data_IF_916748717526
#
_entry.id   IF_916748717526
#
_cell.length_a   1.000
_cell.length_b   1.000
_cell.length_c   1.000
_cell.angle_alpha   90.00
_cell.angle_beta   90.00
_cell.angle_gamma   90.00
#
_symmetry.space_group_name_H-M   'P 1'
#
loop_
_entity.id
_entity.type
_entity.pdbx_description
1 polymer ?
#
# COMPACT_ATOMS: atom_id res chain seq x y z
N UNK A 1 -14.97 2.45 -8.74
CA UNK A 1 -13.99 1.96 -7.76
C UNK A 1 -12.83 1.03 -8.59
N UNK A 2 -11.63 1.37 -8.57
CA UNK A 2 -10.41 0.49 -8.78
C UNK A 2 -9.53 -0.30 -7.80
N UNK A 3 -9.83 -1.55 -7.71
CA UNK A 3 -9.14 -2.62 -7.65
C UNK A 3 -8.31 -3.11 -7.62
N UNK A 4 -6.56 -2.79 -6.96
CA UNK A 4 -5.83 -3.27 -7.81
C UNK A 4 -5.29 -4.42 -6.95
N UNK A 5 -4.83 -5.69 -7.16
CA UNK A 5 -4.76 -6.97 -6.87
C UNK A 5 -3.02 -7.25 -7.18
N UNK A 6 -2.55 -6.88 -6.13
CA UNK A 6 -0.96 -7.81 -6.43
C UNK A 6 -0.18 -8.57 -5.31
N UNK A 7 -0.20 -10.01 -6.22
CA UNK A 7 -0.22 -11.28 -5.72
C UNK A 7 1.78 -11.11 -5.65
N UNK A 8 2.02 -10.93 -4.25
CA UNK A 8 3.78 -11.25 -4.61
C UNK A 8 5.00 -12.13 -3.40
N UNK A 9 5.43 -13.20 -3.70
CA UNK A 9 6.12 -13.17 -2.21
C UNK A 9 7.16 -12.35 -2.36
N UNK A 10 7.33 -12.30 -0.89
CA UNK A 10 8.78 -11.59 -0.52
C UNK A 10 9.66 -12.51 -0.33
N UNK A 11 10.54 -12.30 -1.52
CA UNK A 11 11.93 -12.43 -1.39
C UNK A 11 12.85 -12.24 0.13
N UNK A 12 13.75 -13.12 0.27
CA UNK A 12 14.97 -12.54 1.17
C UNK A 12 15.15 -10.73 1.06
N UNK A 13 15.84 -10.32 0.02
CA UNK A 13 16.00 -9.27 -0.45
C UNK A 13 15.03 -8.31 -0.25
N UNK A 14 14.06 -8.51 -0.29
CA UNK A 14 12.30 -7.64 0.81
C UNK A 14 11.88 -7.80 2.31
N UNK A 15 12.79 -8.52 2.94
CA UNK A 15 12.90 -8.92 4.34
C UNK A 15 13.12 -7.58 5.11
N UNK A 16 12.33 -7.47 5.87
CA UNK A 16 12.90 -6.09 6.70
C UNK A 16 11.90 -5.00 6.11
N UNK A 17 12.16 -5.16 4.67
CA UNK A 17 11.60 -3.52 4.25
C UNK A 17 10.47 -3.11 4.96
N UNK A 18 10.18 -1.90 4.36
CA UNK A 18 8.57 -0.93 5.38
C UNK A 18 7.59 -1.65 4.27
N UNK A 19 6.54 -1.91 4.72
CA UNK A 19 5.65 -1.82 4.24
C UNK A 19 4.90 -0.66 3.04
N UNK A 20 5.03 0.53 3.26
CA UNK A 20 4.81 1.90 2.36
C UNK A 20 6.42 1.83 1.23
N UNK A 21 7.25 1.65 1.74
CA UNK A 21 8.86 1.90 0.66
C UNK A 21 8.67 0.68 0.08
N UNK A 22 8.47 -0.75 0.69
CA UNK A 22 7.49 -1.73 -0.74
C UNK A 22 6.69 -1.20 -1.81
N UNK A 23 5.68 -1.00 -1.58
CA UNK A 23 4.71 -0.76 -2.36
C UNK A 23 5.24 1.01 -2.89
N UNK A 24 6.06 1.40 -2.77
CA UNK A 24 6.69 2.71 -3.57
C UNK A 24 7.38 2.06 -4.33
N UNK A 25 8.05 0.84 -4.28
CA UNK A 25 8.67 0.36 -5.23
C UNK A 25 8.10 -0.61 -6.63
N UNK A 26 6.80 -1.16 -5.91
CA UNK A 26 5.94 -1.80 -6.74
C UNK A 26 4.56 -1.20 -7.60
N UNK A 27 4.38 -0.14 -7.09
CA UNK A 27 2.96 0.71 -7.72
C UNK A 27 4.11 2.58 -8.03
N UNK A 28 4.86 1.95 -9.08
CA UNK A 28 5.51 3.30 -9.39
C UNK A 28 4.28 4.60 -9.73
N UNK A 29 3.19 4.46 -10.50
CA UNK A 29 2.33 5.25 -10.61
C UNK A 29 2.23 5.85 -9.55
N UNK A 30 2.07 5.83 -7.98
CA UNK A 30 1.80 6.29 -6.75
C UNK A 30 2.57 7.06 -5.89
N UNK A 31 2.42 8.07 -5.47
CA UNK A 31 3.87 8.93 -4.37
C UNK A 31 3.39 8.13 -3.23
N UNK A 32 4.71 7.80 -2.16
CA UNK A 32 5.01 7.60 -1.11
C UNK A 32 3.48 8.11 -0.28
N UNK A 33 3.13 9.29 -0.68
CA UNK A 33 2.12 9.63 0.29
C UNK A 33 1.05 9.26 0.26
N UNK A 34 0.64 9.10 -1.15
CA UNK A 34 -0.67 8.46 -1.36
C UNK A 34 -1.14 7.08 -0.99
N UNK A 35 0.58 6.18 -1.16
CA UNK A 35 0.24 4.84 -0.33
C UNK A 35 0.47 4.78 1.35
N UNK A 36 1.43 5.72 1.97
CA UNK A 36 0.72 6.51 3.09
C UNK A 36 -0.96 5.88 3.93
N UNK A 37 -0.79 7.28 2.91
CA UNK A 37 -2.35 7.67 3.35
C UNK A 37 -3.06 6.30 3.11
N UNK A 38 -3.38 5.71 1.90
CA UNK A 38 -3.66 4.71 2.14
C UNK A 38 -3.93 3.09 2.90
N UNK A 39 -2.39 2.98 3.75
CA UNK A 39 -2.34 2.35 4.42
C UNK A 39 -2.87 2.86 5.98
N UNK A 40 -2.97 4.01 6.48
CA UNK A 40 -3.61 4.67 6.98
C UNK A 40 -4.65 4.43 7.46
N UNK A 41 -5.57 4.72 6.27
CA UNK A 41 -7.36 4.56 5.72
C UNK A 41 -7.60 3.11 5.73
N UNK A 42 -7.25 2.03 6.51
CA UNK A 42 -7.49 0.91 5.95
C UNK A 42 -7.77 0.74 4.46
N UNK A 43 -7.11 1.17 3.77
CA UNK A 43 -7.27 0.57 2.75
C UNK A 43 -6.80 -0.43 1.83
N UNK A 44 -5.69 -1.08 2.64
CA UNK A 44 -4.79 -2.53 2.34
C UNK A 44 -4.91 -3.48 3.09
N UNK A 45 -5.28 -4.37 2.49
CA UNK A 45 -5.46 -5.65 2.55
C UNK A 45 -3.92 -6.77 2.61
N UNK A 46 -3.48 -7.47 3.58
CA UNK A 46 -1.92 -8.29 2.95
C UNK A 46 -2.62 -9.52 3.78
N UNK A 47 -2.73 -10.84 2.70
CA UNK A 47 -3.27 -11.98 3.45
C UNK A 47 -4.56 -11.78 4.32
N UNK A 48 -5.89 -11.24 3.29
CA UNK A 48 -6.95 -10.88 4.02
C UNK A 48 -7.09 -9.85 4.84
N UNK A 49 -6.03 -10.03 5.66
CA UNK A 49 -5.79 -8.63 7.13
C UNK A 49 -5.74 -7.44 6.72
N UNK A 50 -6.05 -6.18 7.11
CA UNK A 50 -6.38 -5.27 7.05
C UNK A 50 -4.76 -4.29 7.78
N UNK A 51 -4.03 -3.79 7.08
CA UNK A 51 -3.01 -3.30 7.46
C UNK A 51 -3.11 -1.68 7.74
N UNK A 52 -2.92 -1.36 8.86
CA UNK A 52 -2.89 0.47 9.01
C UNK A 52 -1.58 0.88 9.48
N UNK A 53 -0.62 -0.16 9.27
CA UNK A 53 0.73 0.32 9.68
C UNK A 53 1.84 0.62 8.68
N UNK A 54 2.09 1.59 7.96
CA UNK A 54 3.20 1.93 7.05
C UNK A 54 4.72 1.40 7.36
N UNK A 55 4.77 1.56 8.76
CA UNK A 55 6.04 1.21 9.08
C UNK A 55 6.30 0.14 9.19
N UNK A 56 5.15 -1.40 9.29
CA UNK A 56 5.31 -2.71 9.14
C UNK A 56 6.33 -3.02 8.51
N UNK A 57 7.20 -3.94 9.17
CA UNK A 57 8.03 -4.51 7.73
C UNK A 57 7.82 -5.91 7.24
N UNK A 58 8.23 -6.29 6.17
CA UNK A 58 7.66 -7.75 6.26
C UNK A 58 8.58 -8.51 6.47
N UNK A 59 7.98 -9.75 7.18
CA UNK A 59 8.83 -11.06 7.74
C UNK A 59 9.30 -11.78 6.03
N UNK A 60 10.17 -12.68 6.35
CA UNK A 60 10.89 -13.76 5.51
C UNK A 60 9.88 -15.18 5.17
N UNK A 61 10.12 -15.41 4.13
CA UNK A 61 9.71 -16.83 3.74
C UNK A 61 7.94 -17.22 3.58
N UNK A 62 7.66 -15.27 3.78
CA UNK A 62 5.88 -15.68 3.94
C UNK A 62 5.61 -15.22 2.98
N UNK A 63 4.06 -15.70 2.01
CA UNK A 63 3.73 -15.03 0.82
C UNK A 63 2.68 -14.39 1.27
N UNK A 64 2.76 -12.89 0.51
CA UNK A 64 1.77 -11.81 0.74
C UNK A 64 1.11 -11.67 -0.05
N UNK A 65 -0.55 -11.98 0.07
CA UNK A 65 -1.31 -11.27 -1.06
C UNK A 65 -2.10 -10.08 -0.53
N UNK A 66 -1.24 -9.09 -1.32
CA UNK A 66 -1.68 -7.73 -1.39
C UNK A 66 -3.10 -7.27 -2.55
N UNK A 67 -3.80 -7.04 -1.60
CA UNK A 67 -5.28 -6.22 -2.01
C UNK A 67 -5.26 -5.09 -1.49
N UNK A 68 -5.24 -3.87 -2.80
CA UNK A 68 -5.08 -2.46 -2.70
C UNK A 68 -6.69 -2.65 -3.60
N UNK A 69 -7.19 -1.51 -2.14
CA UNK A 69 -8.61 -0.87 -2.55
C UNK A 69 -8.94 0.18 -2.43
N UNK A 70 -8.40 1.15 -3.50
CA UNK A 70 -8.70 2.82 -3.34
C UNK A 70 -9.74 3.43 -4.33
N UNK A 71 -10.17 4.23 -3.90
CA UNK A 71 -10.63 5.24 -4.53
C UNK A 71 -9.44 5.79 -5.71
N UNK A 72 -9.96 6.01 -6.69
CA UNK A 72 -9.07 7.07 -7.31
C UNK A 72 -9.97 8.36 -7.42
N UNK A 73 -9.54 9.02 -6.21
CA UNK A 73 -9.65 10.55 -5.99
C UNK A 73 -9.06 10.81 -7.27
N UNK A 74 -9.63 11.90 -7.88
CA UNK A 74 -9.24 13.08 -9.12
C UNK A 74 -8.14 14.06 -7.40
N UNK A 75 -7.08 13.43 -7.65
CA UNK A 75 -6.16 14.56 -6.54
C UNK A 75 -5.44 15.52 -7.54
N UNK A 76 -6.11 16.50 -8.15
CA UNK A 76 -5.37 17.60 -8.74
C UNK A 76 -5.06 18.37 -6.90
N UNK A 77 -3.89 18.98 -7.65
CA UNK A 77 -2.74 18.84 -6.15
C UNK A 77 -3.83 20.00 -5.02
N UNK A 78 -3.43 19.86 -4.11
CA UNK A 78 -3.29 21.08 -2.97
C UNK A 78 -3.89 22.16 -2.81
N UNK A 79 -6.15 21.60 -2.95
CA UNK A 79 -7.01 22.13 -2.63
C UNK A 79 -8.06 21.61 -1.96
N UNK A 80 -7.98 21.51 -0.68
CA UNK A 80 -8.97 20.66 0.24
C UNK A 80 -10.01 21.90 0.35
N UNK A 81 -11.54 21.05 -0.44
CA UNK A 81 -12.80 21.87 -0.91
C UNK A 81 -13.29 21.67 1.03
N UNK A 82 -12.92 22.50 1.77
CA UNK A 82 -14.10 22.93 2.37
C UNK A 82 -16.15 22.63 1.93
N UNK A 83 -16.88 22.05 2.68
CA UNK A 83 -18.11 22.32 2.58
C UNK A 83 -18.31 23.83 2.43
#
# INVERSE_FOLDING_TARGET
MNIIKLIKTVDKSNTGIRLDIFLTKKLLQFSRSQIKNWIINNNIKINNIIINKPKKKFLQETKYTLILKFYKKEYYGNHKISH
#
